data_IF_795622736952
#
_entry.id   IF_795622736952
#
_cell.length_a   1.000
_cell.length_b   1.000
_cell.length_c   1.000
_cell.angle_alpha   90.00
_cell.angle_beta   90.00
_cell.angle_gamma   90.00
#
_symmetry.space_group_name_H-M   'P 1'
#
loop_
_entity.id
_entity.type
_entity.pdbx_description
1 polymer ?
#
# COMPACT_ATOMS: atom_id res chain seq x y z
N UNK A 1 0.53 -10.93 -11.86
CA UNK A 1 0.48 -10.44 -10.50
C UNK A 1 1.38 -11.51 -9.37
N UNK A 2 1.48 -10.95 -8.38
CA UNK A 2 2.43 -11.72 -7.23
C UNK A 2 0.99 -12.53 -6.45
N UNK A 3 2.54 -13.88 -6.43
CA UNK A 3 1.64 -15.56 -5.66
C UNK A 3 1.30 -14.79 -4.30
N UNK A 4 1.55 -13.41 -3.94
CA UNK A 4 1.52 -12.85 -2.37
C UNK A 4 0.02 -12.72 -2.00
N UNK A 5 -0.79 -12.10 -3.77
CA UNK A 5 -2.18 -11.34 -3.33
C UNK A 5 -3.15 -12.34 -3.87
N UNK A 6 -2.54 -13.95 -3.87
CA UNK A 6 -3.57 -15.29 -4.84
C UNK A 6 -3.06 -16.33 -3.61
N UNK A 7 -2.63 -17.06 -3.78
CA UNK A 7 -2.52 -18.23 -3.35
C UNK A 7 -1.36 -18.29 -1.47
N UNK A 8 -1.27 -17.19 -1.86
CA UNK A 8 -0.27 -16.96 -0.60
C UNK A 8 -1.25 -16.41 0.32
N UNK A 9 -2.30 -15.25 -0.26
CA UNK A 9 -3.58 -14.21 0.34
C UNK A 9 -3.13 -14.75 1.94
N UNK A 10 -3.14 -15.57 2.37
CA UNK A 10 -3.92 -16.03 3.83
C UNK A 10 -2.61 -15.89 4.78
N UNK A 11 -1.27 -16.35 4.09
CA UNK A 11 -0.15 -16.40 5.00
C UNK A 11 0.32 -14.58 4.74
N UNK A 12 0.13 -13.83 3.82
CA UNK A 12 -0.06 -12.83 3.75
C UNK A 12 -0.49 -11.86 4.46
N UNK A 13 -2.03 -12.05 5.15
CA UNK A 13 -3.01 -11.59 6.07
C UNK A 13 -2.15 -11.48 7.61
N UNK A 14 -1.97 -12.98 8.34
CA UNK A 14 -0.93 -13.80 9.55
C UNK A 14 0.15 -12.40 9.28
N UNK A 15 1.33 -12.79 7.99
CA UNK A 15 2.52 -11.89 7.99
C UNK A 15 2.01 -10.56 8.63
N UNK A 16 1.31 -9.86 7.98
CA UNK A 16 0.93 -8.42 7.66
C UNK A 16 0.50 -7.62 9.08
N UNK A 17 -0.78 -8.61 9.55
CA UNK A 17 -1.18 -8.53 11.27
C UNK A 17 -0.05 -8.29 12.07
N UNK A 18 1.24 -9.18 12.25
CA UNK A 18 1.99 -8.98 12.74
C UNK A 18 2.75 -7.94 12.66
N UNK A 19 3.32 -7.29 11.68
CA UNK A 19 4.21 -6.46 11.09
C UNK A 19 3.63 -5.25 11.10
N UNK A 20 2.12 -4.78 10.92
CA UNK A 20 1.94 -3.22 11.01
C UNK A 20 0.49 -3.60 11.59
N UNK A 21 0.90 -2.02 12.77
CA UNK A 21 -0.47 -1.20 13.82
C UNK A 21 -1.23 -1.13 12.78
N UNK A 22 -2.65 -1.87 12.67
CA UNK A 22 -2.96 -0.70 11.78
C UNK A 22 -4.11 0.36 12.51
N UNK A 23 -4.02 0.03 13.36
CA UNK A 23 -4.01 1.10 14.86
C UNK A 23 -3.59 2.28 14.25
N UNK A 24 -2.18 2.29 14.37
CA UNK A 24 -1.19 3.42 13.76
C UNK A 24 -1.43 3.95 12.55
N UNK A 25 -1.90 2.73 11.88
CA UNK A 25 -1.75 3.46 10.49
C UNK A 25 -3.29 4.30 10.42
N UNK A 26 -4.34 3.57 10.57
CA UNK A 26 -5.67 4.31 10.17
C UNK A 26 -5.60 5.94 11.47
N UNK A 27 -5.13 5.85 12.72
CA UNK A 27 -4.65 7.04 12.96
C UNK A 27 -3.85 7.96 12.60
N UNK A 28 -2.93 7.79 11.71
CA UNK A 28 -2.06 8.65 10.69
C UNK A 28 -3.28 9.33 10.19
N UNK A 29 -4.14 8.14 9.03
CA UNK A 29 -4.67 9.19 8.03
C UNK A 29 -5.97 9.66 8.16
N UNK A 30 -6.37 9.30 9.40
CA UNK A 30 -7.71 9.62 9.89
C UNK A 30 -7.59 11.00 10.64
N UNK A 31 -5.76 11.57 11.06
CA UNK A 31 -5.75 12.76 11.64
C UNK A 31 -5.32 13.75 10.40
N UNK A 32 -5.00 12.84 9.35
CA UNK A 32 -4.58 14.02 8.35
C UNK A 32 -6.21 14.26 7.38
N UNK A 33 -6.96 13.21 7.74
CA UNK A 33 -8.16 13.62 6.42
C UNK A 33 -8.89 14.92 7.16
N UNK A 34 -9.29 14.46 8.82
CA UNK A 34 -9.47 15.10 9.84
C UNK A 34 -9.52 16.70 9.35
N UNK A 35 -7.64 16.97 9.76
CA UNK A 35 -7.22 18.57 9.57
C UNK A 35 -7.68 18.81 8.33
N UNK A 36 -8.14 18.03 7.49
CA UNK A 36 -8.24 18.63 5.65
C UNK A 36 -10.02 18.81 5.69
N UNK A 37 -10.59 18.53 6.33
CA UNK A 37 -12.41 18.40 6.70
C UNK A 37 -12.72 17.12 6.01
N UNK A 38 -12.47 16.10 5.90
CA UNK A 38 -12.79 15.00 4.66
C UNK A 38 -13.09 14.44 5.04
N UNK A 39 -14.71 13.94 4.94
CA UNK A 39 -15.58 12.83 5.18
C UNK A 39 -15.67 11.65 4.67
N UNK A 40 -15.34 11.98 2.90
CA UNK A 40 -15.23 10.70 2.00
C UNK A 40 -13.74 10.46 1.35
N UNK A 41 -13.76 8.46 1.94
CA UNK A 41 -12.21 8.69 1.53
C UNK A 41 -12.46 6.86 0.49
N UNK A 42 -11.93 7.13 -0.55
CA UNK A 42 -11.15 6.10 -1.48
C UNK A 42 -9.68 5.54 -0.87
N UNK A 43 -10.12 4.17 -0.31
CA UNK A 43 -8.62 3.98 -0.16
C UNK A 43 -8.02 2.63 -1.47
N UNK A 44 -7.16 3.13 -2.05
CA UNK A 44 -6.43 2.40 -3.26
C UNK A 44 -5.35 1.56 -2.48
N UNK A 45 -5.90 0.17 -2.99
CA UNK A 45 -4.93 -0.80 -3.14
C UNK A 45 -5.26 -1.06 -1.28
N UNK A 46 -6.42 -1.56 -1.04
CA UNK A 46 -7.11 -1.68 0.64
C UNK A 46 -6.75 -3.03 0.84
N UNK A 47 -6.17 -3.65 -0.09
CA UNK A 47 -6.27 -5.49 0.30
C UNK A 47 -7.47 -5.89 0.65
N UNK A 48 -7.41 -6.90 1.84
CA UNK A 48 -8.24 -7.33 3.20
C UNK A 48 -9.01 -6.34 3.56
N UNK A 49 -8.77 -5.53 3.44
CA UNK A 49 -10.08 -4.75 4.44
C UNK A 49 -9.63 -4.04 5.29
N UNK A 50 -8.22 -4.01 6.28
CA UNK A 50 -7.92 -4.01 7.22
C UNK A 50 -8.42 -2.28 8.10
N UNK A 51 -8.25 -1.70 7.28
CA UNK A 51 -9.20 -0.34 7.68
C UNK A 51 -10.26 0.15 7.77
N UNK A 52 -10.79 -0.87 6.59
CA UNK A 52 -12.28 -0.47 6.22
C UNK A 52 -13.14 -0.17 6.98
N UNK A 53 -13.48 -0.91 8.44
CA UNK A 53 -14.48 -0.78 9.45
C UNK A 53 -14.12 0.27 10.62
N UNK A 54 -12.81 0.63 10.36
CA UNK A 54 -12.10 1.56 11.38
C UNK A 54 -12.79 2.94 10.91
N UNK A 55 -12.51 3.37 9.34
CA UNK A 55 -12.95 4.88 8.65
C UNK A 55 -14.42 4.45 9.23
N UNK A 56 -15.40 3.64 8.56
CA UNK A 56 -16.69 3.55 8.47
C UNK A 56 -17.31 3.90 10.34
N UNK A 57 -16.80 3.39 10.94
CA UNK A 57 -17.42 3.01 12.51
C UNK A 57 -16.83 4.65 13.05
N UNK A 58 -15.79 5.74 12.29
CA UNK A 58 -15.69 6.84 12.62
C UNK A 58 -16.20 7.60 11.75
N UNK A 59 -17.15 7.27 10.92
CA UNK A 59 -18.52 8.32 10.41
C UNK A 59 -18.02 8.99 8.70
N UNK A 60 -16.71 7.92 8.17
CA UNK A 60 -16.10 8.38 7.22
C UNK A 60 -16.89 8.11 6.49
N UNK A 61 -17.52 8.34 4.75
CA UNK A 61 -18.24 7.29 3.67
C UNK A 61 -16.58 6.99 3.12
N UNK A 62 -16.96 5.36 3.65
CA UNK A 62 -15.44 4.69 2.90
C UNK A 62 -15.48 4.16 2.06
N UNK A 63 -14.89 3.93 0.59
CA UNK A 63 -14.82 3.16 -0.14
C UNK A 63 -13.26 1.97 -0.69
N UNK A 64 -13.37 1.25 -0.70
CA UNK A 64 -12.20 0.11 -0.75
C UNK A 64 -11.58 0.27 -2.18
N UNK A 65 -10.67 0.00 -2.47
CA UNK A 65 -10.27 -0.37 -3.78
C UNK A 65 -9.08 -1.15 -3.96
N UNK A 66 -8.83 -2.27 -4.65
CA UNK A 66 -8.00 -2.95 -5.07
C UNK A 66 -8.24 -3.56 -6.35
N UNK A 67 -6.91 -4.14 -7.03
CA UNK A 67 -7.31 -5.17 -8.02
C UNK A 67 -7.39 -6.06 -7.71
N UNK A 68 -7.00 -7.46 -6.94
CA UNK A 68 -6.82 -8.32 -6.65
C UNK A 68 -8.35 -8.77 -6.03
N UNK A 69 -9.13 -9.58 -7.17
CA UNK A 69 -10.61 -9.83 -6.64
C UNK A 69 -10.87 -11.12 -5.54
N UNK A 70 -9.28 -11.78 -5.20
CA UNK A 70 -9.35 -12.69 -3.45
C UNK A 70 -9.24 -11.72 -2.44
N UNK A 71 -8.11 -10.87 -2.69
CA UNK A 71 -8.63 -9.56 -1.43
C UNK A 71 -9.50 -9.50 -1.49
N UNK A 72 -10.01 -8.79 -1.83
CA UNK A 72 -11.37 -8.34 -2.15
C UNK A 72 -12.54 -9.15 -1.84
N UNK A 73 -12.86 -10.61 -1.87
CA UNK A 73 -13.40 -11.38 -1.29
C UNK A 73 -13.37 -11.26 0.37
N UNK A 74 -11.97 -11.23 1.01
CA UNK A 74 -11.64 -11.11 1.68
C UNK A 74 -12.00 -10.24 2.99
N UNK A 75 -11.76 -9.06 2.37
CA UNK A 75 -12.82 -7.56 2.69
C UNK A 75 -13.52 -7.53 3.01
N UNK A 76 -14.39 -8.31 2.17
CA UNK A 76 -16.10 -8.00 2.04
C UNK A 76 -16.54 -9.03 2.70
N UNK A 77 -16.02 -10.58 3.36
CA UNK A 77 -16.25 -10.85 4.60
C UNK A 77 -16.21 -10.56 5.91
N UNK A 78 -15.14 -9.75 5.69
CA UNK A 78 -14.79 -9.18 7.23
C UNK A 78 -15.50 -7.48 7.23
N UNK A 79 -15.90 -7.12 6.64
CA UNK A 79 -16.36 -5.48 6.65
C UNK A 79 -17.50 -5.50 5.43
N UNK A 80 -18.85 -6.21 6.37
CA UNK A 80 -20.35 -6.21 5.62
C UNK A 80 -20.59 -5.15 5.40
N UNK A 81 -20.23 -4.19 6.50
CA UNK A 81 -20.87 -2.38 6.30
C UNK A 81 -20.34 -1.57 5.18
N UNK A 82 -19.09 -2.20 4.76
CA UNK A 82 -18.15 -1.58 3.40
C UNK A 82 -18.27 -1.56 1.77
N UNK A 83 -18.08 -0.37 1.13
CA UNK A 83 -17.90 -0.88 -0.19
C UNK A 83 -16.58 -1.01 -0.63
N UNK A 84 -17.29 -2.08 -1.87
CA UNK A 84 -15.54 -2.35 -2.19
C UNK A 84 -15.80 -2.62 -3.79
N UNK A 85 -14.38 -1.53 -4.41
CA UNK A 85 -14.41 -2.13 -6.02
C UNK A 85 -13.06 -2.41 -6.47
N UNK A 86 -13.54 -3.18 -7.42
CA UNK A 86 -12.34 -3.91 -8.39
C UNK A 86 -11.60 -3.14 -9.02
N UNK A 87 -10.67 -2.72 -9.00
CA UNK A 87 -9.98 -1.51 -10.40
C UNK A 87 -8.63 -1.34 -10.04
N UNK A 88 -7.81 -1.32 -11.16
CA UNK A 88 -6.63 -0.85 -11.12
C UNK A 88 -6.49 0.78 -10.91
N UNK A 89 -5.52 1.62 -10.27
CA UNK A 89 -4.99 2.88 -9.50
C UNK A 89 -5.08 3.62 -10.95
N UNK A 90 -4.59 2.69 -12.33
CA UNK A 90 -4.52 3.76 -13.09
C UNK A 90 -5.52 4.23 -14.03
N UNK A 91 -6.96 3.53 -13.69
CA UNK A 91 -7.89 4.07 -14.85
C UNK A 91 -9.15 2.91 -13.69
N UNK A 92 -9.76 4.04 -13.22
CA UNK A 92 -11.23 3.79 -12.15
C UNK A 92 -11.54 5.24 -12.45
N UNK A 93 -13.26 4.46 -11.94
CA UNK A 93 -14.42 5.52 -12.00
C UNK A 93 -15.02 5.31 -10.79
N UNK A 94 -15.06 6.07 -9.83
CA UNK A 94 -16.05 6.43 -8.56
C UNK A 94 -17.35 6.51 -9.20
N UNK A 95 -18.30 6.06 -8.37
CA UNK A 95 -20.17 6.66 -9.17
C UNK A 95 -19.82 8.22 -8.69
N UNK A 96 -19.34 8.47 -7.12
CA UNK A 96 -19.57 10.32 -7.26
C UNK A 96 -17.97 10.43 -6.67
N UNK A 97 -17.32 11.86 -6.94
CA UNK A 97 -16.27 12.03 -6.40
C UNK A 97 -15.90 12.08 -5.09
N UNK A 98 -14.99 11.73 -4.38
CA UNK A 98 -14.89 11.75 -2.95
C UNK A 98 -13.97 13.04 -2.58
N UNK A 99 -14.17 13.41 -1.46
CA UNK A 99 -13.26 14.84 -0.64
C UNK A 99 -11.96 14.28 -0.16
N UNK A 100 -11.45 13.16 -0.05
CA UNK A 100 -10.20 12.03 -0.42
C UNK A 100 -9.63 10.91 -0.66
N UNK A 101 -8.60 10.51 -1.18
CA UNK A 101 -8.26 9.35 -1.69
C UNK A 101 -7.27 8.67 -0.55
N UNK A 102 -6.57 7.94 -0.32
CA UNK A 102 -5.15 7.41 0.48
C UNK A 102 -4.89 6.10 -0.40
N UNK A 103 -3.38 5.83 -0.38
CA UNK A 103 -2.65 5.10 -1.18
C UNK A 103 -2.11 4.29 0.44
N UNK A 104 -2.31 3.16 0.91
CA UNK A 104 -1.67 2.86 1.95
C UNK A 104 -0.78 1.59 1.96
N UNK A 105 0.34 1.49 2.87
CA UNK A 105 1.52 0.21 2.23
C UNK A 105 2.24 0.37 1.19
N UNK A 106 2.31 1.99 1.10
CA UNK A 106 3.38 1.87 0.05
C UNK A 106 3.26 0.80 -1.19
N UNK A 107 1.14 1.01 -1.82
CA UNK A 107 0.82 0.17 -2.80
C UNK A 107 1.04 1.13 -4.01
N UNK A 108 1.69 2.64 -3.69
CA UNK A 108 2.20 3.10 -4.86
C UNK A 108 3.28 2.59 -5.81
N UNK A 109 3.84 1.84 -4.90
CA UNK A 109 5.60 1.19 -5.19
C UNK A 109 5.44 -0.32 -6.64
N UNK A 110 4.14 -0.10 -6.90
CA UNK A 110 4.15 -1.26 -7.50
C UNK A 110 3.25 -0.70 -9.25
N UNK A 111 3.33 1.01 -9.33
CA UNK A 111 3.84 1.91 -10.05
C UNK A 111 4.88 1.94 -10.46
N UNK A 112 5.35 0.80 -11.69
CA UNK A 112 6.94 0.67 -12.20
C UNK A 112 7.16 1.87 -13.13
N UNK A 113 6.60 2.38 -14.43
CA UNK A 113 6.86 3.13 -15.16
C UNK A 113 6.22 4.95 -14.89
N UNK A 114 7.27 5.62 -15.39
CA UNK A 114 6.30 7.14 -15.29
C UNK A 114 4.96 7.10 -15.75
N UNK A 115 4.50 6.36 -16.53
CA UNK A 115 3.58 6.92 -17.15
C UNK A 115 2.23 6.20 -16.35
N UNK A 116 2.55 4.92 -15.79
CA UNK A 116 1.66 4.31 -15.24
C UNK A 116 1.71 5.52 -13.86
N UNK A 117 2.39 5.98 -12.99
CA UNK A 117 2.56 6.90 -12.24
C UNK A 117 1.63 7.91 -12.37
N UNK A 118 1.78 8.72 -13.90
CA UNK A 118 0.77 10.04 -13.94
C UNK A 118 -0.57 8.91 -14.57
N UNK A 119 -0.94 7.72 -15.25
CA UNK A 119 -2.02 8.00 -15.60
C UNK A 119 -3.26 7.78 -13.87
N UNK A 120 -2.49 7.12 -13.14
CA UNK A 120 -2.81 6.61 -11.52
C UNK A 120 -3.04 8.35 -11.04
N UNK A 121 -1.86 9.15 -11.05
CA UNK A 121 -2.64 10.07 -10.26
C UNK A 121 -3.44 11.34 -11.37
N UNK A 122 -3.24 11.01 -12.44
CA UNK A 122 -4.44 11.33 -13.66
C UNK A 122 -5.85 10.92 -13.06
N UNK A 123 -6.24 9.70 -12.94
CA UNK A 123 -7.26 9.05 -12.24
C UNK A 123 -8.05 9.17 -11.21
N UNK A 124 -6.86 9.40 -9.73
CA UNK A 124 -6.84 10.14 -8.86
C UNK A 124 -7.91 11.17 -8.51
N UNK A 125 -6.86 12.36 -9.44
CA UNK A 125 -7.35 13.68 -9.65
C UNK A 125 -9.07 14.50 -10.11
N UNK A 126 -9.05 13.13 -11.06
CA UNK A 126 -10.68 13.08 -11.73
C UNK A 126 -11.49 12.29 -10.68
N UNK A 127 -10.72 11.78 -9.82
CA UNK A 127 -12.08 11.08 -8.52
C UNK A 127 -12.22 12.10 -7.45
N UNK A 128 -11.65 12.72 -7.08
CA UNK A 128 -11.49 13.82 -6.34
C UNK A 128 -12.25 14.96 -6.79
N UNK A 129 -12.99 15.24 -5.45
CA UNK A 129 -13.77 16.89 -5.46
C UNK A 129 -12.42 18.20 -5.43
N UNK A 130 -12.64 19.39 -5.72
CA UNK A 130 -12.22 20.04 -5.58
C UNK A 130 -12.86 21.37 -4.58
N UNK A 131 -11.71 21.95 -3.32
CA UNK A 131 -10.50 21.12 -2.95
C UNK A 131 -10.73 19.16 -3.01
N UNK A 132 -9.92 18.70 -2.88
CA UNK A 132 -9.88 17.22 -2.66
C UNK A 132 -8.01 17.00 -2.24
N UNK A 133 -7.99 15.84 -0.99
CA UNK A 133 -7.00 15.83 -0.63
C UNK A 133 -6.51 14.18 -1.27
N UNK A 134 -5.30 14.26 -1.42
CA UNK A 134 -4.37 13.15 -1.76
C UNK A 134 -3.00 12.80 -0.59
N UNK A 135 -3.52 11.39 0.19
CA UNK A 135 -2.42 11.31 0.87
C UNK A 135 -2.17 9.79 0.77
N UNK A 136 -0.65 9.70 0.68
CA UNK A 136 0.19 8.16 0.64
C UNK A 136 1.55 8.11 1.46
N UNK A 137 2.24 6.90 1.41
CA UNK A 137 2.89 6.52 1.39
C UNK A 137 3.94 5.97 0.46
N UNK A 138 5.33 6.33 0.69
CA UNK A 138 5.97 5.80 -0.50
C UNK A 138 7.40 5.39 0.20
N UNK A 139 8.21 3.95 -0.41
CA UNK A 139 9.80 3.92 -0.27
C UNK A 139 10.34 4.99 -0.60
N UNK A 140 11.68 5.44 0.50
CA UNK A 140 12.49 7.03 -0.09
C UNK A 140 13.46 6.27 -0.58
N UNK A 141 14.05 6.21 -1.91
CA UNK A 141 14.68 5.79 -2.92
C UNK A 141 15.96 6.38 -2.22
N UNK A 142 15.96 7.52 -1.91
CA UNK A 142 17.43 8.42 -2.01
C UNK A 142 18.16 7.10 -0.09
N UNK A 143 17.15 6.57 0.70
CA UNK A 143 17.37 5.87 1.99
C UNK A 143 17.84 4.33 1.35
N UNK A 144 16.35 3.90 1.06
CA UNK A 144 16.48 2.20 1.03
C UNK A 144 17.34 1.65 -0.18
N UNK A 145 17.47 2.61 -1.17
CA UNK A 145 18.26 1.84 -2.65
C UNK A 145 20.25 1.62 -2.05
N UNK A 146 20.72 2.66 -1.46
CA UNK A 146 21.70 2.20 -1.38
C UNK A 146 21.96 1.80 -0.12
N UNK A 147 21.28 0.92 1.49
CA UNK A 147 21.03 -0.31 2.36
C UNK A 147 20.93 -1.38 1.72
N UNK A 148 20.77 -1.26 0.04
CA UNK A 148 20.03 -2.59 0.14
C UNK A 148 21.53 -3.84 -0.23
N UNK A 149 21.46 -4.46 0.49
CA UNK A 149 22.97 -5.67 0.64
C UNK A 149 22.26 -7.02 0.09
N UNK A 150 23.72 -7.58 -0.15
CA UNK A 150 23.38 -9.17 -0.56
C UNK A 150 22.67 -10.58 0.67
N UNK A 151 22.60 -9.73 1.78
CA UNK A 151 22.02 -10.45 2.93
C UNK A 151 20.80 -10.66 3.08
N UNK A 152 19.78 -11.47 2.92
CA UNK A 152 18.84 -11.81 3.60
C UNK A 152 17.81 -10.95 4.98
N UNK A 153 16.87 -10.54 4.70
CA UNK A 153 15.82 -10.51 5.85
C UNK A 153 14.83 -11.33 6.57
N UNK A 154 14.82 -11.85 7.70
CA UNK A 154 14.11 -12.91 8.08
C UNK A 154 13.10 -12.69 9.17
N UNK A 155 11.59 -12.17 8.32
CA UNK A 155 10.61 -11.52 9.51
C UNK A 155 10.00 -12.98 9.30
N UNK A 156 9.55 -13.15 10.93
CA UNK A 156 8.62 -14.03 11.38
C UNK A 156 6.87 -13.88 11.74
N UNK A 157 6.13 -14.86 11.55
CA UNK A 157 4.79 -14.15 12.37
C UNK A 157 3.75 -15.56 12.54
N UNK A 158 2.95 -15.06 13.19
CA UNK A 158 1.91 -16.23 13.78
C UNK A 158 0.87 -15.82 13.75
N UNK A 159 -0.14 -16.88 12.82
CA UNK A 159 -1.34 -17.20 13.18
C UNK A 159 -2.42 -18.21 13.83
N UNK A 160 -2.55 -18.06 14.97
CA UNK A 160 -3.39 -19.03 16.01
C UNK A 160 -2.21 -20.32 16.33
N UNK A 161 -2.01 -21.31 15.59
CA UNK A 161 -0.79 -21.95 16.35
C UNK A 161 -0.32 -22.14 15.27
N UNK A 162 -0.53 -21.55 14.10
CA UNK A 162 0.50 -22.01 12.71
C UNK A 162 1.77 -20.48 13.05
N UNK A 163 2.91 -20.94 12.59
CA UNK A 163 4.06 -20.19 12.93
C UNK A 163 4.36 -19.94 11.26
N UNK A 164 4.96 -19.03 10.52
CA UNK A 164 5.33 -18.62 9.30
C UNK A 164 6.63 -17.90 9.35
N UNK A 165 7.17 -18.48 8.64
CA UNK A 165 8.47 -17.43 8.53
C UNK A 165 8.94 -16.62 7.13
N UNK A 166 9.33 -15.44 6.55
CA UNK A 166 9.70 -15.00 5.51
C UNK A 166 10.98 -14.51 5.28
N UNK A 167 11.65 -15.29 4.21
CA UNK A 167 13.05 -14.87 3.90
C UNK A 167 12.89 -14.06 2.94
N UNK A 168 13.31 -12.68 3.09
CA UNK A 168 13.57 -11.90 1.66
C UNK A 168 14.85 -10.98 1.25
N UNK A 169 14.74 -11.26 -0.19
CA UNK A 169 16.38 -10.49 -1.02
C UNK A 169 15.90 -9.62 -1.66
N UNK A 170 16.49 -8.61 -1.82
CA UNK A 170 16.73 -7.38 -2.58
C UNK A 170 17.51 -7.18 -3.68
N UNK A 171 17.27 -6.77 -5.09
CA UNK A 171 17.99 -6.60 -5.38
C UNK A 171 18.15 -5.21 -6.74
N UNK A 172 19.56 -4.42 -6.49
CA UNK A 172 18.69 -2.81 -7.69
C UNK A 172 18.53 -3.79 -8.93
N UNK A 173 17.42 -3.36 -9.55
CA UNK A 173 17.08 -3.38 -10.96
C UNK A 173 17.48 -2.11 -12.06
N UNK A 174 16.77 -1.11 -11.52
CA UNK A 174 16.90 0.41 -12.27
C UNK A 174 16.26 0.33 -13.28
N UNK A 175 15.55 -1.11 -13.90
CA UNK A 175 14.76 -0.69 -15.45
C UNK A 175 14.08 0.22 -15.91
N UNK A 176 13.30 0.75 -14.52
CA UNK A 176 12.72 1.90 -15.08
C UNK A 176 12.54 2.65 -13.35
N UNK A 177 13.81 3.97 -13.54
CA UNK A 177 13.52 4.67 -12.39
C UNK A 177 14.64 3.92 -11.21
N UNK A 178 13.92 4.00 -10.12
CA UNK A 178 14.23 3.39 -9.02
C UNK A 178 14.15 1.98 -8.46
N UNK A 179 13.94 1.82 -9.27
CA UNK A 179 13.19 0.14 -9.39
C UNK A 179 14.18 -0.74 -8.83
N UNK A 180 13.72 -1.86 -8.05
CA UNK A 180 14.13 -2.91 -7.59
C UNK A 180 13.14 -4.44 -7.49
N UNK A 181 14.03 -5.30 -7.47
CA UNK A 181 13.73 -6.76 -7.13
C UNK A 181 13.15 -7.12 -6.12
N UNK A 182 12.19 -8.01 -5.76
CA UNK A 182 11.66 -8.52 -4.24
C UNK A 182 11.57 -9.48 -4.53
N UNK A 183 12.55 -10.64 -3.76
CA UNK A 183 12.50 -11.92 -3.78
C UNK A 183 11.97 -12.62 -2.49
N UNK A 184 11.02 -13.12 -2.12
CA UNK A 184 10.67 -13.66 -0.59
C UNK A 184 10.41 -14.98 -0.79
N UNK A 185 10.82 -15.97 0.08
CA UNK A 185 10.38 -17.41 0.34
C UNK A 185 9.90 -17.89 1.46
N UNK A 186 8.83 -18.57 1.63
CA UNK A 186 8.38 -18.35 2.47
C UNK A 186 7.99 -19.99 3.27
N UNK A 187 8.09 -19.94 4.43
CA UNK A 187 8.19 -21.00 5.18
C UNK A 187 7.05 -21.36 6.06
N UNK A 188 6.63 -22.58 6.71
CA UNK A 188 5.61 -23.08 8.26
C UNK A 188 6.44 -23.66 8.65
N UNK A 189 7.02 -23.16 10.15
CA UNK A 189 7.24 -23.91 10.85
C UNK A 189 6.35 -25.32 11.64
N UNK A 190 6.56 -26.04 11.62
CA UNK A 190 6.17 -27.81 12.08
C UNK A 190 6.22 -27.72 13.25
N UNK A 191 5.58 -28.53 14.31
CA UNK A 191 5.81 -28.57 15.79
C UNK A 191 7.05 -29.29 16.01
N UNK A 192 7.90 -29.72 15.24
CA UNK A 192 8.57 -30.14 15.46
C UNK A 192 10.15 -29.12 15.43
N UNK A 193 9.84 -28.13 14.97
CA UNK A 193 11.01 -26.98 14.75
C UNK A 193 11.15 -27.02 13.27
N UNK A 194 10.79 -28.23 12.36
CA UNK A 194 11.38 -28.01 11.09
C UNK A 194 10.45 -27.03 10.13
N UNK A 195 11.17 -26.59 9.25
CA UNK A 195 10.37 -25.35 7.92
C UNK A 195 9.89 -26.45 6.72
N UNK A 196 8.53 -26.24 6.79
CA UNK A 196 8.40 -26.35 4.98
C UNK A 196 8.38 -25.65 4.11
N UNK A 197 8.65 -25.43 3.09
CA UNK A 197 8.66 -24.21 2.25
C UNK A 197 7.28 -24.39 1.82
N UNK A 198 6.04 -23.49 1.67
CA UNK A 198 5.15 -23.18 1.57
C UNK A 198 4.61 -22.00 -0.22
N UNK A 199 5.41 -21.50 -0.55
CA UNK A 199 5.74 -20.48 -2.01
C UNK A 199 6.90 -19.30 -1.88
N UNK A 200 7.03 -18.95 -2.94
CA UNK A 200 7.53 -18.00 -3.16
C UNK A 200 7.07 -16.92 -3.60
N UNK A 201 7.48 -15.75 -3.85
CA UNK A 201 6.90 -14.33 -4.23
C UNK A 201 8.12 -13.82 -4.66
N UNK A 202 7.69 -13.52 -6.27
CA UNK A 202 8.81 -12.45 -7.07
C UNK A 202 7.74 -11.33 -7.01
N UNK A 203 8.79 -10.02 -6.94
CA UNK A 203 7.89 -8.60 -7.05
C UNK A 203 9.23 -7.51 -8.06
N UNK A 204 8.71 -6.98 -8.55
CA UNK A 204 9.30 -5.53 -9.27
C UNK A 204 8.62 -4.54 -8.22
N UNK A 205 9.10 -3.32 -7.89
CA UNK A 205 8.64 -2.48 -6.78
C UNK A 205 9.84 -1.22 -6.96
N UNK A 206 8.75 -0.04 -6.92
CA UNK A 206 9.85 1.21 -7.24
C UNK A 206 9.39 1.91 -5.67
N UNK A 207 11.06 2.42 -5.92
CA UNK A 207 10.96 3.22 -4.79
C UNK A 207 10.83 4.42 -5.53
N UNK A 208 10.37 5.59 -4.54
CA UNK A 208 10.64 7.42 -5.46
C UNK A 208 11.30 8.15 -4.34
N UNK A 209 12.25 9.41 -4.98
CA UNK A 209 12.53 10.38 -4.48
C UNK A 209 11.28 11.39 -4.31
N UNK A 210 11.73 12.24 -3.09
CA UNK A 210 10.82 13.51 -2.85
C UNK A 210 10.73 13.94 -3.74
N UNK A 211 11.69 15.01 -5.09
CA UNK A 211 11.78 15.43 -5.90
C UNK A 211 10.90 14.91 -6.95
N UNK A 212 11.14 13.70 -7.59
CA UNK A 212 10.63 12.92 -8.34
C UNK A 212 9.06 13.00 -8.04
N UNK A 213 8.62 12.50 -7.09
CA UNK A 213 7.24 12.65 -6.31
C UNK A 213 6.27 14.35 -6.33
N UNK A 214 7.14 14.98 -5.97
CA UNK A 214 6.84 16.49 -6.30
C UNK A 214 6.05 16.28 -7.67
N UNK A 215 7.35 16.54 -8.52
CA UNK A 215 7.15 16.80 -9.84
C UNK A 215 6.02 16.00 -10.10
N UNK A 216 5.88 14.95 -10.44
CA UNK A 216 4.16 13.77 -10.64
C UNK A 216 3.56 14.86 -10.21
N UNK A 217 3.22 15.32 -8.93
CA UNK A 217 2.05 15.64 -8.47
C UNK A 217 1.89 17.15 -9.20
N UNK A 218 2.34 17.82 -9.04
CA UNK A 218 2.74 19.04 -9.81
C UNK A 218 2.18 18.98 -11.11
N UNK A 219 2.57 18.35 -12.11
CA UNK A 219 2.38 18.01 -13.59
C UNK A 219 0.77 17.18 -13.58
N UNK A 220 0.10 16.42 -12.60
CA UNK A 220 -1.05 15.69 -12.35
C UNK A 220 -2.20 16.63 -11.81
N UNK A 221 -1.36 18.51 -11.71
CA UNK A 221 -2.70 19.18 -10.76
C UNK A 221 -3.06 19.20 -9.43
N UNK A 222 -1.73 18.89 -8.51
CA UNK A 222 -1.89 18.98 -7.16
C UNK A 222 -0.73 19.87 -6.43
N UNK A 223 -0.89 20.12 -5.63
CA UNK A 223 0.04 21.17 -4.87
C UNK A 223 -0.08 20.60 -3.57
N UNK A 224 1.08 20.34 -3.18
CA UNK A 224 1.99 19.79 -2.30
C UNK A 224 1.54 20.68 -0.93
N UNK A 225 0.84 19.90 0.07
CA UNK A 225 0.81 20.30 1.43
C UNK A 225 1.78 20.18 2.81
N UNK A 226 1.94 18.97 2.96
CA UNK A 226 3.01 18.31 3.43
C UNK A 226 3.80 17.11 2.94
N UNK A 227 5.41 16.57 3.36
CA UNK A 227 5.74 15.63 3.23
C UNK A 227 6.55 15.48 4.38
N UNK A 228 6.60 14.26 5.17
CA UNK A 228 7.62 13.95 6.26
C UNK A 228 7.84 12.84 6.21
N UNK A 229 9.11 12.67 6.64
CA UNK A 229 9.40 10.88 6.94
C UNK A 229 8.81 10.38 7.17
N UNK A 230 8.48 8.88 7.53
CA UNK A 230 7.63 7.36 8.04
C UNK A 230 8.57 6.83 8.46
N UNK A 231 8.72 5.59 9.85
CA UNK A 231 9.24 4.75 10.03
C UNK A 231 8.33 3.78 9.45
N UNK A 232 9.47 2.19 9.08
CA UNK A 232 8.17 0.81 8.46
C UNK A 232 8.82 0.07 9.19
N UNK A 233 8.26 -1.07 8.95
CA UNK A 233 9.04 -2.54 9.11
C UNK A 233 10.02 -3.11 8.72
N UNK A 234 9.88 -2.68 7.05
CA UNK A 234 11.33 -2.93 5.82
C UNK A 234 11.37 -1.86 5.39
N UNK A 235 11.31 -0.69 5.12
CA UNK A 235 11.94 0.06 4.48
C UNK A 235 11.99 1.61 5.39
N UNK A 236 12.45 2.49 4.57
CA UNK A 236 12.60 4.41 4.75
C UNK A 236 11.49 4.50 4.30
N UNK A 237 10.41 5.10 4.29
CA UNK A 237 9.41 5.99 3.84
C UNK A 237 9.53 7.18 4.02
N UNK A 238 8.34 7.31 3.02
CA UNK A 238 8.01 9.27 3.72
C UNK A 238 6.42 9.16 2.97
N UNK A 239 5.80 10.03 3.68
CA UNK A 239 3.97 10.40 3.72
C UNK A 239 3.90 11.53 2.92
N UNK A 240 3.52 11.66 1.74
CA UNK A 240 3.07 12.44 1.06
C UNK A 240 1.75 13.31 1.33
N UNK A 241 1.34 14.63 1.32
CA UNK A 241 -0.44 14.92 1.63
C UNK A 241 0.05 16.00 0.18
N UNK A 242 -0.70 15.98 -0.40
CA UNK A 242 -1.29 16.55 -1.97
C UNK A 242 -2.94 17.28 -2.12
N UNK A 243 -2.77 18.38 -2.44
CA UNK A 243 -4.35 19.21 -2.63
C UNK A 243 -4.55 19.16 -4.09
N UNK A 244 -5.51 18.73 -4.61
CA UNK A 244 -6.06 19.06 -6.16
C UNK A 244 -6.43 20.18 -6.16
N UNK A 245 -5.73 21.18 -7.22
CA UNK A 245 -6.09 22.52 -7.86
C UNK A 245 -7.23 22.68 -8.44
#
# INVERSE_FOLDING_TARGET
MSNLYSSLAEVYAAMYKTFINYEEEFTLYKQLLTKYNCQSVVEIGCGTGNLAARFNENGFDYTGMDISGEMLAIAKNNNSGCTFLQAAMQDFILPQQVQSAIITGRTISYLLTNKDVSDSIAAIHKNLQAPGILCFDCIDASKFIPQIKKESVLHKAAAGDRKFQRESFWSVNLSHSWTFDWHSVFYEELQDGSLINIGEDNSTIRAFTKDEIILFLQLGGFSIKEIFPRASYAFDTFVVVAEKK
#
